data_IF_485801485405
#
_entry.id   IF_485801485405
#
_cell.length_a   1.000
_cell.length_b   1.000
_cell.length_c   1.000
_cell.angle_alpha   90.00
_cell.angle_beta   90.00
_cell.angle_gamma   90.00
#
_symmetry.space_group_name_H-M   'P 1'
#
loop_
_entity.id
_entity.type
_entity.pdbx_description
1 polymer ?
#
# COMPACT_ATOMS: atom_id res chain seq x y z
N UNK A 1 -8.82 -12.08 -8.21
CA UNK A 1 -9.12 -11.40 -8.94
C UNK A 1 -9.55 -9.57 -8.84
N UNK A 2 -9.33 -9.21 -10.33
CA UNK A 2 -8.68 -7.78 -10.17
C UNK A 2 -9.83 -6.88 -9.29
N UNK A 3 -9.69 -5.63 -10.59
CA UNK A 3 -11.01 -4.81 -9.85
C UNK A 3 -10.75 -3.47 -8.80
N UNK A 4 -9.30 -3.95 -8.30
CA UNK A 4 -9.13 -2.71 -7.02
C UNK A 4 -8.28 -1.47 -7.54
N UNK A 5 -8.63 -0.93 -6.55
CA UNK A 5 -7.94 0.48 -7.21
C UNK A 5 -6.69 0.99 -6.39
N UNK A 6 -5.72 0.55 -6.67
CA UNK A 6 -4.30 0.70 -5.83
C UNK A 6 -3.70 2.18 -5.75
N UNK A 7 -3.02 3.02 -5.48
CA UNK A 7 -2.37 3.59 -5.03
C UNK A 7 -0.89 3.50 -4.85
N UNK A 8 -0.10 3.94 -5.87
CA UNK A 8 1.24 3.29 -5.29
C UNK A 8 2.37 5.07 -4.94
N UNK A 9 2.55 4.61 -3.85
CA UNK A 9 3.15 5.57 -3.54
C UNK A 9 4.82 5.33 -3.51
N UNK A 10 5.36 6.03 -4.26
CA UNK A 10 6.78 6.00 -5.05
C UNK A 10 7.50 6.72 -5.72
N UNK A 11 8.46 7.26 -5.30
CA UNK A 11 9.40 8.20 -6.33
C UNK A 11 10.02 8.01 -7.50
N UNK A 12 10.19 6.63 -7.49
CA UNK A 12 11.30 5.98 -9.12
C UNK A 12 10.59 6.20 -9.86
N UNK A 13 10.40 6.34 -10.81
CA UNK A 13 9.66 6.01 -12.04
C UNK A 13 9.87 4.71 -12.31
N UNK A 14 10.61 3.82 -12.21
CA UNK A 14 10.89 2.69 -13.14
C UNK A 14 10.39 1.72 -12.21
N UNK A 15 10.55 2.09 -10.73
CA UNK A 15 9.88 0.97 -9.74
C UNK A 15 8.55 1.08 -10.09
N UNK A 16 7.70 2.32 -9.73
CA UNK A 16 6.48 2.46 -10.02
C UNK A 16 6.11 1.81 -11.60
N UNK A 17 6.88 1.95 -12.69
CA UNK A 17 6.39 1.37 -13.71
C UNK A 17 6.52 -0.30 -13.74
N UNK A 18 7.21 -0.71 -12.82
CA UNK A 18 7.15 -2.61 -12.69
C UNK A 18 6.04 -2.45 -11.67
N UNK A 19 5.85 -2.39 -10.64
CA UNK A 19 4.84 -2.19 -9.90
C UNK A 19 2.98 -2.34 -10.54
N UNK A 20 3.66 -0.73 -11.27
CA UNK A 20 2.14 -0.54 -12.31
C UNK A 20 1.77 -1.95 -13.10
N UNK A 21 2.91 -1.99 -13.95
CA UNK A 21 2.56 -3.60 -14.86
C UNK A 21 2.14 -5.04 -13.86
N UNK A 22 2.34 -4.90 -13.23
CA UNK A 22 2.29 -6.41 -12.37
C UNK A 22 0.96 -6.38 -11.32
N UNK A 23 0.60 -4.79 -11.35
CA UNK A 23 -1.14 -4.84 -10.83
C UNK A 23 -2.29 -4.82 -11.74
N UNK A 24 -1.74 -4.13 -13.06
CA UNK A 24 -2.54 -3.82 -14.29
C UNK A 24 -2.48 -5.45 -14.71
N UNK A 25 -1.78 -6.34 -14.45
CA UNK A 25 -1.85 -7.56 -15.28
C UNK A 25 -2.86 -8.63 -14.58
N UNK A 26 -2.90 -8.04 -12.72
CA UNK A 26 -3.45 -8.92 -12.29
C UNK A 26 -5.09 -8.09 -11.98
N UNK A 27 -5.48 -7.05 -13.19
CA UNK A 27 -6.67 -7.19 -12.98
C UNK A 27 -7.28 -5.39 -12.21
N UNK A 28 -6.36 -4.95 -11.50
CA UNK A 28 -6.28 -4.01 -10.76
C UNK A 28 -6.06 -2.51 -11.53
N UNK A 29 -6.55 -1.52 -11.43
CA UNK A 29 -6.24 -0.27 -11.70
C UNK A 29 -5.29 0.67 -10.63
N UNK A 30 -4.65 1.25 -11.15
CA UNK A 30 -3.48 2.08 -10.48
C UNK A 30 -3.69 3.76 -10.31
N UNK A 31 -2.82 4.19 -9.24
CA UNK A 31 -2.39 5.53 -9.36
C UNK A 31 -1.55 6.02 -8.41
N UNK A 32 -1.10 7.12 -8.90
CA UNK A 32 0.69 7.21 -8.09
C UNK A 32 0.74 8.37 -7.67
N UNK A 33 1.42 8.34 -6.66
CA UNK A 33 1.84 9.58 -5.57
C UNK A 33 3.31 9.36 -6.02
N UNK A 34 3.88 10.55 -5.72
CA UNK A 34 5.33 10.56 -6.07
C UNK A 34 6.25 10.99 -5.02
N UNK A 35 5.22 11.24 -3.92
CA UNK A 35 5.60 11.46 -2.59
C UNK A 35 4.75 11.22 -1.11
N UNK A 36 5.17 10.83 -0.14
CA UNK A 36 4.25 10.70 0.91
C UNK A 36 3.00 11.22 1.08
N UNK A 37 3.55 12.72 0.98
CA UNK A 37 2.53 13.79 1.19
C UNK A 37 1.36 13.52 0.23
N UNK A 38 1.87 13.60 -0.93
CA UNK A 38 0.66 13.56 -2.32
C UNK A 38 0.37 12.33 -1.90
N UNK A 39 0.78 11.14 -1.62
CA UNK A 39 0.08 9.82 -1.33
C UNK A 39 -1.25 10.14 -0.19
N UNK A 40 -1.06 10.94 0.95
CA UNK A 40 -1.76 11.30 2.11
C UNK A 40 -3.17 11.94 1.17
N UNK A 41 -2.50 12.68 1.02
CA UNK A 41 -3.59 13.44 -0.21
C UNK A 41 -4.29 13.22 -0.95
N UNK A 42 -3.75 12.37 -1.60
CA UNK A 42 -4.97 11.22 -3.15
C UNK A 42 -5.60 10.39 -2.35
N UNK A 43 -5.41 9.63 -0.92
CA UNK A 43 -5.70 8.44 -0.29
C UNK A 43 -6.61 9.41 0.64
N UNK A 44 -7.18 10.84 0.77
CA UNK A 44 -8.11 11.15 1.37
C UNK A 44 -9.37 11.35 -0.11
N UNK A 45 -8.33 11.72 -0.77
CA UNK A 45 -9.53 12.55 -2.13
C UNK A 45 -10.55 11.18 -2.62
N UNK A 46 -8.98 10.39 -2.77
CA UNK A 46 -9.52 8.98 -4.36
C UNK A 46 -10.41 7.82 -2.95
N UNK A 47 -9.82 7.57 -2.19
CA UNK A 47 -10.21 6.36 -1.27
C UNK A 47 -10.00 5.11 -2.15
N UNK A 48 -8.80 4.96 -2.29
CA UNK A 48 -7.98 3.49 -2.86
C UNK A 48 -8.48 2.39 -1.77
N UNK A 49 -8.33 1.08 -2.65
CA UNK A 49 -8.95 -0.32 -1.73
C UNK A 49 -7.26 -0.23 -1.03
N UNK A 50 -6.24 0.00 -1.55
CA UNK A 50 -4.72 -0.20 -1.38
C UNK A 50 -3.89 0.47 -1.57
N UNK A 51 -3.25 0.55 -0.48
CA UNK A 51 -1.71 1.67 -1.00
C UNK A 51 -0.82 0.88 -1.06
N UNK A 52 -0.10 1.13 -1.96
CA UNK A 52 1.46 0.44 -1.75
C UNK A 52 2.59 1.82 -1.34
N UNK A 53 3.32 1.42 -0.26
CA UNK A 53 3.99 2.15 0.22
C UNK A 53 5.71 2.09 0.34
N UNK A 54 6.38 2.66 -0.76
CA UNK A 54 7.63 2.73 -0.72
C UNK A 54 8.20 3.20 0.42
N UNK A 55 9.11 2.75 1.55
CA UNK A 55 9.56 3.07 2.94
C UNK A 55 10.87 4.09 2.76
N UNK A 56 11.18 4.24 1.18
CA UNK A 56 12.64 5.12 1.28
C UNK A 56 12.02 6.12 0.65
N UNK A 57 10.95 6.92 0.72
CA UNK A 57 10.86 7.76 0.04
C UNK A 57 11.30 9.17 0.58
N UNK A 58 11.72 10.36 -0.12
CA UNK A 58 12.31 11.46 0.20
C UNK A 58 11.73 12.46 1.02
N UNK A 59 11.94 13.16 2.24
CA UNK A 59 11.27 13.97 2.89
C UNK A 59 10.41 13.44 3.83
N UNK A 60 9.22 12.89 3.61
CA UNK A 60 8.70 12.05 4.30
C UNK A 60 9.00 10.46 4.20
N UNK A 61 9.04 9.80 4.75
CA UNK A 61 9.48 8.18 4.64
C UNK A 61 8.28 7.73 4.92
N UNK A 62 8.09 6.80 4.11
CA UNK A 62 7.05 5.74 3.98
C UNK A 62 6.49 4.91 5.65
N UNK A 63 6.96 5.02 6.73
CA UNK A 63 6.88 4.66 7.78
C UNK A 63 5.86 5.68 8.34
N UNK A 64 6.31 7.01 8.75
CA UNK A 64 5.61 8.25 8.66
C UNK A 64 4.36 8.57 8.05
N UNK A 65 4.45 8.47 6.54
CA UNK A 65 3.36 8.27 5.57
C UNK A 65 2.00 7.10 6.02
N UNK A 66 2.80 6.02 6.64
CA UNK A 66 1.61 5.08 6.70
C UNK A 66 1.01 5.86 8.06
N UNK A 67 1.96 5.89 9.34
CA UNK A 67 1.33 6.29 10.46
C UNK A 67 0.32 7.38 10.92
N UNK A 68 0.43 8.25 9.64
CA UNK A 68 -0.56 9.52 9.74
C UNK A 68 -1.91 8.91 8.57
N UNK A 69 -1.48 8.03 7.75
CA UNK A 69 -2.86 7.48 7.29
C UNK A 69 -3.38 6.30 8.10
N UNK A 70 -3.29 6.05 9.27
CA UNK A 70 -3.26 4.88 10.08
C UNK A 70 -4.36 6.13 11.35
N UNK A 71 -3.85 7.38 11.59
CA UNK A 71 -4.24 7.98 12.19
C UNK A 71 -5.16 8.51 12.19
N UNK A 72 -5.51 8.92 10.89
CA UNK A 72 -6.33 9.48 9.97
C UNK A 72 -7.80 8.94 9.94
N UNK A 73 -9.16 9.11 10.84
CA UNK A 73 -10.82 8.65 10.19
C UNK A 73 -10.80 8.18 8.66
N UNK A 74 -10.07 8.91 7.82
CA UNK A 74 -10.54 8.86 6.26
C UNK A 74 -9.41 8.01 5.90
N UNK A 75 -8.67 7.81 6.61
CA UNK A 75 -8.01 6.69 5.85
C UNK A 75 -6.96 5.67 6.67
N UNK A 76 -7.48 5.49 7.65
CA UNK A 76 -7.08 4.84 8.71
C UNK A 76 -7.34 3.07 8.19
N UNK A 77 -8.78 3.04 7.60
CA UNK A 77 -8.90 1.86 7.07
C UNK A 77 -8.60 1.01 5.71
N UNK A 78 -8.30 1.94 5.11
CA UNK A 78 -7.44 1.48 3.97
C UNK A 78 -6.23 0.97 4.07
N UNK A 79 -6.15 -0.48 3.55
CA UNK A 79 -4.59 -1.32 4.10
C UNK A 79 -3.44 -0.49 3.39
N UNK A 80 -2.69 -0.40 4.14
CA UNK A 80 -0.70 -0.27 3.64
C UNK A 80 -0.22 -1.63 3.59
N UNK A 81 0.28 -1.59 2.50
CA UNK A 81 1.47 -2.96 2.00
C UNK A 81 2.93 -2.22 2.00
N UNK A 82 4.07 -2.50 2.66
CA UNK A 82 4.78 -1.68 3.00
C UNK A 82 6.02 -2.10 1.90
N UNK A 83 6.51 -0.97 0.64
CA UNK A 83 7.51 -1.91 -0.12
C UNK A 83 8.90 -1.03 0.22
N UNK A 84 9.85 -2.11 -0.05
CA UNK A 84 10.99 -1.67 1.02
C UNK A 84 12.20 -2.73 0.11
N UNK A 85 13.23 -1.86 -0.20
CA UNK A 85 14.27 -2.73 -0.61
C UNK A 85 15.46 -2.67 0.84
N UNK A 86 15.38 -2.45 1.92
CA UNK A 86 15.32 -2.26 3.08
C UNK A 86 15.29 -3.74 3.59
N UNK A 87 16.16 -4.88 4.32
CA UNK A 87 15.83 -6.01 4.60
C UNK A 87 16.33 -6.77 5.80
N UNK A 88 16.55 -5.84 6.52
CA UNK A 88 17.27 -5.27 8.26
C UNK A 88 16.63 -6.21 9.18
N UNK A 89 16.58 -7.11 9.74
CA UNK A 89 15.90 -7.64 11.04
C UNK A 89 15.58 -6.66 11.66
N UNK A 90 14.67 -6.45 12.26
CA UNK A 90 14.16 -4.76 12.69
C UNK A 90 12.93 -4.34 11.41
N UNK A 91 13.40 -4.17 10.17
CA UNK A 91 12.32 -3.38 9.25
C UNK A 91 11.16 -4.07 8.91
N UNK A 92 10.77 -5.18 9.29
CA UNK A 92 9.76 -5.63 8.88
C UNK A 92 8.88 -5.32 10.49
N UNK A 93 9.65 -5.31 11.80
CA UNK A 93 8.71 -4.96 12.86
C UNK A 93 8.38 -3.76 13.04
N UNK A 94 9.28 -2.77 12.32
CA UNK A 94 8.82 -1.41 12.39
C UNK A 94 7.85 -0.92 11.50
N UNK A 95 7.68 -1.55 10.44
CA UNK A 95 6.59 -1.76 9.17
C UNK A 95 5.51 -2.06 10.17
N UNK A 96 5.46 -2.72 10.91
CA UNK A 96 3.94 -3.10 11.31
C UNK A 96 3.73 -2.48 12.34
N UNK A 97 4.98 -1.93 13.09
CA UNK A 97 4.31 -1.03 14.16
C UNK A 97 3.62 0.62 13.69
N UNK A 98 4.21 0.75 12.61
CA UNK A 98 3.70 1.72 12.02
C UNK A 98 2.32 1.74 11.59
N UNK A 99 1.99 0.44 11.38
CA UNK A 99 0.36 0.40 11.00
C UNK A 99 0.35 -0.35 9.52
N UNK A 100 1.36 -0.86 8.88
CA UNK A 100 1.68 -1.56 8.10
C UNK A 100 0.93 -2.79 7.88
N UNK A 101 0.39 -3.29 6.88
CA UNK A 101 -0.89 -4.39 7.01
C UNK A 101 -0.41 -5.20 5.93
N UNK A 102 0.61 -5.46 5.51
CA UNK A 102 1.49 -6.13 4.41
C UNK A 102 3.12 -5.34 4.46
N UNK A 103 4.02 -6.45 4.05
CA UNK A 103 5.26 -6.25 3.88
C UNK A 103 5.82 -7.20 2.68
N UNK A 104 6.40 -6.44 1.75
CA UNK A 104 7.38 -6.90 0.70
C UNK A 104 8.47 -6.19 0.25
N UNK A 105 9.38 -7.26 -0.15
CA UNK A 105 10.96 -6.84 -0.34
C UNK A 105 11.21 -6.60 -1.58
N UNK A 106 12.01 -5.67 -2.00
CA UNK A 106 12.78 -5.57 -2.91
C UNK A 106 14.13 -6.18 -3.25
N UNK A 107 14.34 -6.76 -4.24
CA UNK A 107 13.78 -7.23 -5.56
C UNK A 107 12.58 -7.94 -5.27
N UNK A 108 11.72 -7.82 -6.37
CA UNK A 108 9.86 -8.24 -6.39
C UNK A 108 9.77 -9.96 -7.24
N UNK A 109 9.73 -10.67 -5.68
CA UNK A 109 9.03 -12.00 -6.03
C UNK A 109 8.17 -11.50 -6.76
N UNK A 110 7.25 -12.18 -7.98
CA UNK A 110 6.18 -11.88 -8.72
C UNK A 110 4.94 -12.57 -7.88
N UNK A 111 5.48 -14.21 -7.61
CA UNK A 111 3.96 -14.57 -7.48
C UNK A 111 3.92 -13.98 -5.42
N UNK A 112 5.39 -13.85 -4.85
CA UNK A 112 4.55 -13.32 -3.37
C UNK A 112 3.96 -11.86 -3.94
N UNK A 113 4.14 -11.49 -4.94
CA UNK A 113 3.59 -9.68 -4.24
C UNK A 113 2.17 -9.95 -5.12
N UNK A 114 1.75 -10.97 -6.06
CA UNK A 114 0.45 -11.47 -6.23
C UNK A 114 -0.28 -11.82 -4.81
N UNK A 115 0.13 -12.59 -4.40
CA UNK A 115 -0.55 -13.39 -3.38
C UNK A 115 -0.60 -12.26 -2.28
N UNK A 116 0.26 -11.41 -1.76
CA UNK A 116 0.49 -10.44 -0.99
C UNK A 116 -0.90 -9.31 -0.84
N UNK A 117 -0.63 -8.92 -2.53
CA UNK A 117 -1.92 -8.49 -2.93
C UNK A 117 -3.39 -8.77 -2.18
N UNK A 118 -3.60 -9.78 -3.12
CA UNK A 118 -4.45 -10.64 -3.13
C UNK A 118 -4.99 -10.69 -2.07
N UNK A 119 -4.20 -11.63 -1.07
CA UNK A 119 -4.22 -11.42 0.93
C UNK A 119 -5.25 -10.60 1.26
N UNK A 120 -4.21 -9.29 1.12
CA UNK A 120 -4.62 -8.10 2.05
C UNK A 120 -5.97 -7.62 1.65
N UNK A 121 -6.29 -7.59 -0.30
CA UNK A 121 -7.48 -6.78 -0.31
C UNK A 121 -8.68 -8.11 0.24
N UNK A 122 -8.29 -9.43 0.32
CA UNK A 122 -9.66 -9.90 0.38
C UNK A 122 -9.86 -10.27 1.52
N UNK A 123 -8.54 -9.80 2.86
CA UNK A 123 -8.87 -9.65 4.44
C UNK A 123 -9.92 -8.50 4.71
N UNK A 124 -9.61 -7.45 3.86
CA UNK A 124 -10.25 -5.97 4.23
C UNK A 124 -11.12 -6.47 3.51
N UNK A 125 -11.59 -6.80 2.52
CA UNK A 125 -13.25 -6.80 1.95
C UNK A 125 -13.77 -7.84 2.60
N UNK A 126 -13.30 -8.68 3.64
CA UNK A 126 -14.24 -9.55 5.10
C UNK A 126 -14.85 -8.77 5.65
N UNK A 127 -13.22 -8.16 6.31
CA UNK A 127 -14.00 -7.15 7.73
C UNK A 127 -14.81 -5.69 7.30
N UNK A 128 -15.02 -5.64 6.28
CA UNK A 128 -16.03 -4.43 5.68
C UNK A 128 -17.40 -5.08 5.40
N UNK A 129 -17.44 -5.89 4.98
CA UNK A 129 -18.93 -6.77 5.06
C UNK A 129 -19.01 -7.22 6.63
N UNK A 130 -17.99 -7.93 6.93
CA UNK A 130 -18.65 -8.29 8.76
C UNK A 130 -18.63 -7.46 9.87
N UNK A 131 -17.85 -6.05 8.95
CA UNK A 131 -17.42 -5.41 10.25
C UNK A 131 -19.08 -4.23 10.35
N UNK A 132 -19.61 -4.64 10.24
CA UNK A 132 -21.74 -3.42 10.05
C UNK A 132 -22.29 -3.28 9.11
N UNK A 133 -22.93 -2.53 9.03
CA UNK A 133 -24.20 -2.65 7.87
C UNK A 133 -23.13 -1.82 6.91
N UNK A 134 -23.18 -1.73 5.74
CA UNK A 134 -22.74 -1.02 4.65
C UNK A 134 -23.68 0.64 4.03
N UNK A 135 -24.47 0.95 4.41
CA UNK A 135 -25.55 1.83 4.61
C UNK A 135 -25.22 2.41 3.57
#
# INVERSE_FOLDING_TARGET
>A
MGNARVLIVEDNIDNYELVRFLLERAGHTTMWARSGKEGIDMAKTDHPDLILMDLSLPEMDGWTATERLKSDPLTKQIPVVALTAHTLPGDRKRALEAGCDGYLSKPMNIALFNETIEETLEKFSKNRKTGGPRL
#
